data_IF_824025155653
#
_entry.id   IF_824025155653
#
_cell.length_a   1.000
_cell.length_b   1.000
_cell.length_c   1.000
_cell.angle_alpha   90.00
_cell.angle_beta   90.00
_cell.angle_gamma   90.00
#
_symmetry.space_group_name_H-M   'P 1'
#
loop_
_entity.id
_entity.type
_entity.pdbx_description
1 polymer ?
#
# COMPACT_ATOMS: atom_id res chain seq x y z
N UNK A 1 -17.48 -25.97 6.95
CA UNK A 1 -17.81 -24.55 7.86
C UNK A 1 -16.93 -24.83 8.93
N UNK A 2 -16.44 -25.65 9.44
CA UNK A 2 -15.65 -25.38 10.61
C UNK A 2 -14.50 -24.98 10.18
N UNK A 3 -13.64 -25.50 9.41
CA UNK A 3 -12.37 -25.63 9.18
C UNK A 3 -11.81 -24.18 8.53
N UNK A 4 -13.04 -23.25 7.65
CA UNK A 4 -13.37 -22.02 7.12
C UNK A 4 -13.01 -21.56 8.31
N UNK A 5 -13.46 -21.43 9.65
CA UNK A 5 -13.98 -20.82 10.89
C UNK A 5 -12.43 -20.68 11.96
N UNK A 6 -11.71 -22.12 11.49
CA UNK A 6 -10.40 -22.38 12.03
C UNK A 6 -9.70 -21.15 11.83
N UNK A 7 -9.54 -21.46 10.45
CA UNK A 7 -8.15 -20.85 9.51
C UNK A 7 -8.50 -19.08 9.70
N UNK A 8 -9.98 -18.67 9.83
CA UNK A 8 -10.50 -17.15 10.07
C UNK A 8 -9.66 -16.66 11.51
N UNK A 9 -10.40 -17.79 12.52
CA UNK A 9 -9.45 -17.43 13.98
C UNK A 9 -8.36 -17.55 14.04
N UNK A 10 -7.55 -18.51 13.49
CA UNK A 10 -5.76 -18.16 13.45
C UNK A 10 -5.29 -16.84 12.64
N UNK A 11 -5.98 -16.23 11.79
CA UNK A 11 -5.41 -15.16 11.26
C UNK A 11 -5.54 -13.94 11.72
N UNK A 12 -6.91 -14.32 12.66
CA UNK A 12 -7.54 -13.20 13.41
C UNK A 12 -6.17 -12.61 14.54
N UNK A 13 -6.09 -14.28 15.36
CA UNK A 13 -5.01 -13.75 16.50
C UNK A 13 -3.76 -13.74 16.25
N UNK A 14 -3.15 -13.79 14.77
CA UNK A 14 -1.64 -13.25 13.90
C UNK A 14 -2.25 -11.94 14.26
N UNK A 15 -3.14 -11.42 13.65
CA UNK A 15 -2.74 -9.68 13.13
C UNK A 15 -3.52 -9.39 14.57
N UNK A 16 -3.66 -9.62 15.36
CA UNK A 16 -4.45 -8.79 16.48
C UNK A 16 -3.45 -7.47 17.06
N UNK A 17 -1.76 -7.96 17.70
CA UNK A 17 -0.90 -7.44 17.24
C UNK A 17 -0.65 -6.26 16.68
N UNK A 18 -0.60 -6.23 15.42
CA UNK A 18 -0.89 -5.60 14.46
C UNK A 18 -2.07 -4.02 14.19
N UNK A 19 -3.33 -4.83 14.65
CA UNK A 19 -4.36 -4.36 14.20
C UNK A 19 -5.34 -3.87 15.33
N UNK A 20 -4.55 -4.05 16.28
CA UNK A 20 -5.50 -3.48 17.82
C UNK A 20 -4.34 -2.67 18.44
N UNK A 21 -3.47 -2.59 18.11
CA UNK A 21 -2.45 -0.93 18.78
C UNK A 21 -2.46 -0.01 18.39
N UNK A 22 -2.42 0.84 18.56
CA UNK A 22 -2.14 2.40 17.97
C UNK A 22 -0.65 2.70 17.72
N UNK A 23 0.01 2.71 16.57
CA UNK A 23 1.11 3.36 16.26
C UNK A 23 1.48 4.59 16.17
N UNK A 24 2.30 5.64 16.15
CA UNK A 24 2.71 6.43 16.10
C UNK A 24 3.83 6.71 15.07
N UNK A 25 3.83 6.79 13.91
CA UNK A 25 4.59 7.40 12.82
C UNK A 25 5.51 8.18 13.00
N UNK A 26 6.68 8.41 12.78
CA UNK A 26 7.13 9.83 12.94
C UNK A 26 8.25 9.88 11.98
N UNK A 27 8.34 11.01 11.07
CA UNK A 27 9.28 11.28 9.73
C UNK A 27 10.07 12.36 10.29
N UNK A 28 10.37 12.85 11.03
CA UNK A 28 11.10 13.96 11.89
C UNK A 28 12.76 14.08 11.38
N UNK A 29 13.30 12.84 11.35
CA UNK A 29 14.66 12.52 10.70
C UNK A 29 14.54 12.84 9.33
N UNK A 30 13.83 12.28 8.73
CA UNK A 30 13.66 12.07 7.21
C UNK A 30 13.13 14.02 6.63
N UNK A 31 12.38 14.12 7.37
CA UNK A 31 12.48 16.00 6.55
C UNK A 31 13.56 16.62 7.44
N UNK A 32 14.40 16.41 8.21
CA UNK A 32 15.22 17.18 8.53
C UNK A 32 16.60 16.85 7.58
N UNK A 33 16.47 15.49 7.31
CA UNK A 33 17.89 14.94 6.12
C UNK A 33 17.25 16.30 4.72
N UNK A 34 16.42 15.94 4.24
CA UNK A 34 15.69 16.64 3.26
C UNK A 34 16.01 18.05 3.35
N UNK A 35 16.07 19.35 4.66
CA UNK A 35 15.92 20.17 4.77
C UNK A 35 17.77 20.47 4.69
N UNK A 36 18.70 19.26 5.65
CA UNK A 36 19.99 19.47 5.07
C UNK A 36 20.61 19.27 3.44
N UNK A 37 19.61 18.78 2.22
CA UNK A 37 20.56 18.14 1.35
C UNK A 37 20.95 19.64 0.42
N UNK A 38 21.48 19.86 -0.36
CA UNK A 38 22.09 20.54 -1.51
C UNK A 38 20.88 20.09 -2.10
N UNK A 39 20.63 21.76 -2.89
CA UNK A 39 19.60 21.52 -4.11
C UNK A 39 20.07 20.04 -5.57
N UNK A 40 21.27 19.67 -5.71
CA UNK A 40 21.82 18.70 -6.35
C UNK A 40 21.46 17.19 -5.84
N UNK A 41 22.04 17.29 -4.50
CA UNK A 41 21.69 15.86 -3.73
C UNK A 41 19.96 15.36 -3.90
N UNK A 42 19.13 16.78 -3.40
CA UNK A 42 17.74 16.16 -3.80
C UNK A 42 17.48 16.05 -4.67
N UNK A 43 17.88 16.59 -5.96
CA UNK A 43 17.80 15.48 -7.26
C UNK A 43 18.16 14.46 -7.61
N UNK A 44 19.49 13.86 -7.51
CA UNK A 44 20.13 13.21 -7.60
C UNK A 44 19.06 11.97 -6.47
N UNK A 45 18.83 12.06 -5.58
CA UNK A 45 18.53 11.26 -4.05
C UNK A 45 16.87 11.80 -4.00
N UNK A 46 16.17 12.16 -4.84
CA UNK A 46 14.81 12.34 -4.68
C UNK A 46 14.19 11.36 -3.99
N UNK A 47 13.87 11.86 -2.75
CA UNK A 47 12.95 10.72 -1.79
C UNK A 47 11.46 11.40 -1.18
N UNK A 48 11.53 12.42 -1.38
CA UNK A 48 9.95 13.86 -1.76
C UNK A 48 9.38 12.77 -2.33
N UNK A 49 7.93 11.79 -1.27
CA UNK A 49 7.05 11.06 -1.89
C UNK A 49 5.74 12.31 -2.21
N UNK A 50 5.80 13.59 -1.52
CA UNK A 50 4.83 14.85 -1.96
C UNK A 50 4.63 14.63 -3.57
N UNK A 51 5.30 14.72 -4.16
CA UNK A 51 5.87 15.05 -5.78
C UNK A 51 5.02 13.66 -6.33
N UNK A 52 4.46 12.87 -5.72
CA UNK A 52 3.51 11.75 -6.32
C UNK A 52 2.22 12.13 -6.52
N UNK A 53 1.95 11.47 -7.76
CA UNK A 53 0.28 11.88 -8.01
C UNK A 53 -0.31 10.69 -7.53
N UNK A 54 -0.43 10.64 -6.24
CA UNK A 54 -0.87 9.41 -4.93
C UNK A 54 -1.97 8.63 -6.03
N UNK A 55 -3.07 9.44 -6.72
CA UNK A 55 -3.97 8.42 -7.16
C UNK A 55 -3.57 7.89 -8.26
N UNK A 56 -2.49 7.74 -9.23
CA UNK A 56 -2.43 7.03 -10.02
C UNK A 56 -1.35 6.11 -9.81
N UNK A 57 -0.32 6.85 -8.26
CA UNK A 57 0.47 5.43 -7.78
C UNK A 57 -0.50 4.61 -7.33
N UNK A 58 -1.55 5.00 -6.38
CA UNK A 58 -2.18 3.75 -6.08
C UNK A 58 -2.99 3.13 -7.07
N UNK A 59 -3.07 3.39 -7.96
CA UNK A 59 -4.16 2.50 -9.13
C UNK A 59 -2.83 1.81 -9.59
N UNK A 60 -1.48 1.80 -10.24
CA UNK A 60 -0.56 1.33 -10.64
C UNK A 60 -0.35 0.20 -9.66
N UNK A 61 -0.20 0.72 -8.26
CA UNK A 61 0.55 -0.53 -7.27
C UNK A 61 -0.74 -1.45 -7.39
N UNK A 62 -2.10 -1.58 -7.22
CA UNK A 62 -2.91 -2.31 -6.97
C UNK A 62 -3.11 -3.02 -8.28
N UNK A 63 -3.03 -2.37 -9.66
CA UNK A 63 -2.75 -3.10 -11.29
C UNK A 63 -1.41 -3.89 -10.97
N UNK A 64 -0.63 -3.95 -10.58
CA UNK A 64 0.79 -4.58 -10.31
C UNK A 64 0.58 -5.36 -9.39
N UNK A 65 -0.02 -5.41 -8.28
CA UNK A 65 -0.23 -6.27 -7.43
C UNK A 65 -1.32 -7.49 -7.55
N UNK A 66 -2.19 -7.39 -8.09
CA UNK A 66 -2.87 -8.16 -8.97
C UNK A 66 -2.49 -8.96 -10.30
N UNK A 67 -1.86 -8.18 -10.96
CA UNK A 67 -0.97 -9.19 -12.06
C UNK A 67 0.26 -9.80 -12.15
N UNK A 68 1.05 -9.39 -10.74
CA UNK A 68 2.64 -9.80 -10.50
C UNK A 68 3.09 -10.34 -9.18
N UNK A 69 1.63 -9.77 -8.24
CA UNK A 69 2.31 -10.59 -7.06
C UNK A 69 1.08 -11.80 -6.68
N UNK A 70 -0.59 -11.52 -7.23
CA UNK A 70 -1.51 -12.64 -7.01
C UNK A 70 -1.55 -13.35 -8.31
N UNK A 71 -0.86 -13.34 -9.32
CA UNK A 71 -0.51 -13.71 -10.85
C UNK A 71 -2.82 -13.98 -10.84
N UNK A 72 -2.82 -12.98 -11.12
CA UNK A 72 -4.01 -12.50 -11.50
C UNK A 72 -4.49 -12.07 -13.18
N UNK A 73 -5.40 -12.73 -13.57
CA UNK A 73 -5.79 -12.11 -14.80
C UNK A 73 -6.69 -11.22 -15.29
N UNK A 74 -6.04 -10.17 -15.79
CA UNK A 74 -6.82 -8.49 -16.52
C UNK A 74 -7.89 -8.63 -16.44
N UNK A 75 -8.53 -9.66 -17.67
CA UNK A 75 -9.88 -9.20 -18.73
C UNK A 75 -10.91 -9.66 -17.56
N UNK A 76 -10.60 -9.66 -16.07
CA UNK A 76 -11.70 -9.54 -15.28
C UNK A 76 -12.42 -8.10 -15.04
N UNK A 77 -11.08 -7.03 -15.42
CA UNK A 77 -11.58 -5.83 -14.60
C UNK A 77 -12.74 -5.33 -15.05
N UNK A 78 -13.05 -5.19 -16.47
CA UNK A 78 -14.72 -4.76 -17.00
C UNK A 78 -15.17 -4.95 -16.45
N UNK A 79 -15.96 -6.22 -15.58
CA UNK A 79 -16.87 -6.92 -14.89
C UNK A 79 -16.57 -6.26 -13.41
N UNK A 80 -15.57 -6.23 -12.79
CA UNK A 80 -15.39 -5.39 -11.17
C UNK A 80 -15.71 -4.35 -11.16
N UNK A 81 -15.48 -3.34 -12.47
CA UNK A 81 -15.92 -1.64 -12.56
C UNK A 81 -17.52 -2.16 -12.77
N UNK A 82 -18.22 -3.16 -13.80
CA UNK A 82 -19.83 -2.59 -13.25
C UNK A 82 -20.31 -2.74 -12.13
N UNK A 83 -19.39 -3.56 -11.01
CA UNK A 83 -20.57 -4.21 -9.85
C UNK A 83 -19.62 -2.58 -9.03
N UNK A 84 -18.91 -1.55 -8.98
CA UNK A 84 -18.97 -0.75 -8.38
C UNK A 84 -20.05 0.51 -8.39
N UNK A 85 -20.34 0.38 -10.01
CA UNK A 85 -21.75 1.34 -10.36
C UNK A 85 -23.16 1.12 -9.93
N UNK A 86 -23.01 0.19 -8.95
CA UNK A 86 -24.44 -0.96 -9.08
C UNK A 86 -24.68 -0.68 -7.36
#
# INVERSE_FOLDING_TARGET
MMKTITRLHKAMVFLEYFTSNSWIWNTENMTMLMNQLSPEDKKTFNFDVRQLHWAEYMENYCMGTKKYVLNEEMSGLPAARKHLNK
#
